data_IF_207192968510
#
_entry.id   IF_207192968510
#
_cell.length_a   1.000
_cell.length_b   1.000
_cell.length_c   1.000
_cell.angle_alpha   90.00
_cell.angle_beta   90.00
_cell.angle_gamma   90.00
#
_symmetry.space_group_name_H-M   'P 1'
#
loop_
_entity.id
_entity.type
_entity.pdbx_description
1 polymer ?
#
# COMPACT_ATOMS: atom_id res chain seq x y z
N UNK A 1 -0.94 -4.10 9.46
CA UNK A 1 -2.10 -3.29 9.14
C UNK A 1 -2.40 -2.64 7.45
N UNK A 2 -3.34 -2.83 6.27
CA UNK A 2 -3.19 -2.29 5.19
C UNK A 2 -4.85 -1.86 5.06
N UNK A 3 -4.84 -0.51 4.98
CA UNK A 3 -5.85 0.49 4.56
C UNK A 3 -5.62 1.15 3.48
N UNK A 4 -6.51 1.99 2.88
CA UNK A 4 -6.63 2.78 2.12
C UNK A 4 -7.76 4.16 2.41
N UNK A 5 -7.26 5.37 1.76
CA UNK A 5 -8.69 6.43 1.65
C UNK A 5 -8.92 7.02 0.72
N UNK A 6 -9.85 7.54 0.54
CA UNK A 6 -10.10 8.61 -0.72
C UNK A 6 -9.16 9.99 0.19
N UNK A 7 -8.66 10.25 -1.07
CA UNK A 7 -7.81 11.35 -0.77
C UNK A 7 -8.04 13.00 -0.50
N UNK A 8 -9.28 13.61 -1.09
CA UNK A 8 -10.08 14.06 -0.13
C UNK A 8 -11.33 14.12 0.41
N UNK A 9 -11.49 12.92 0.71
CA UNK A 9 -12.73 12.73 1.67
C UNK A 9 -12.05 11.61 2.58
N UNK A 10 -11.18 11.32 3.43
CA UNK A 10 -10.73 10.81 4.43
C UNK A 10 -11.30 9.94 4.87
N UNK A 11 -12.01 8.32 4.52
CA UNK A 11 -12.55 7.35 5.32
C UNK A 11 -12.48 5.57 4.69
N UNK A 12 -11.15 5.06 5.82
CA UNK A 12 -10.88 4.01 5.65
C UNK A 12 -12.02 2.77 5.57
N UNK A 13 -13.01 3.04 6.18
CA UNK A 13 -14.51 2.30 5.89
C UNK A 13 -14.89 2.42 4.54
N UNK A 14 -15.01 3.54 3.85
CA UNK A 14 -15.61 3.84 2.59
C UNK A 14 -14.58 3.18 1.47
N UNK A 15 -13.37 3.42 1.45
CA UNK A 15 -12.34 3.22 0.88
C UNK A 15 -11.98 1.33 0.53
N UNK A 16 -12.55 1.04 1.75
CA UNK A 16 -12.40 -0.32 1.29
C UNK A 16 -13.69 -0.91 0.83
N UNK A 17 -14.85 -0.16 0.43
CA UNK A 17 -16.15 -0.53 -0.61
C UNK A 17 -15.90 -0.26 -1.87
N UNK A 18 -15.09 0.23 -2.09
CA UNK A 18 -14.75 0.86 -3.61
C UNK A 18 -13.42 0.07 -4.29
N UNK A 19 -12.72 -0.87 -3.22
CA UNK A 19 -11.97 -1.49 -3.84
C UNK A 19 -12.26 -2.92 -4.58
N UNK A 20 -14.19 -2.84 -4.31
CA UNK A 20 -14.91 -4.05 -4.35
C UNK A 20 -15.79 -3.97 -5.51
N UNK A 21 -15.12 -4.38 -7.07
CA UNK A 21 -16.12 -4.00 -7.78
C UNK A 21 -16.57 -5.78 -7.77
N UNK A 22 -17.60 -6.00 -7.21
CA UNK A 22 -17.82 -7.49 -6.58
C UNK A 22 -18.46 -7.55 -5.18
N UNK A 23 -19.27 -8.64 -5.06
CA UNK A 23 -20.20 -9.06 -3.77
C UNK A 23 -18.84 -9.70 -2.53
N UNK A 24 -17.38 -10.01 -3.01
CA UNK A 24 -16.87 -10.04 -1.98
C UNK A 24 -15.53 -8.91 -1.38
N UNK A 25 -16.18 -7.75 -1.73
CA UNK A 25 -15.17 -6.30 -1.51
C UNK A 25 -14.54 -6.42 0.18
N UNK A 26 -14.12 -7.11 0.72
CA UNK A 26 -13.24 -7.83 1.91
C UNK A 26 -12.31 -8.47 1.45
N UNK A 27 -11.18 -7.62 1.36
CA UNK A 27 -10.22 -8.07 1.01
C UNK A 27 -9.19 -7.25 0.23
N UNK A 28 -9.06 -6.22 -0.54
CA UNK A 28 -8.57 -5.22 -1.19
C UNK A 28 -7.46 -4.10 -0.72
N UNK A 29 -7.41 -3.46 -1.72
CA UNK A 29 -7.14 -2.06 -1.82
C UNK A 29 -6.45 -1.36 -2.85
N UNK A 30 -7.38 -0.80 -3.60
CA UNK A 30 -7.69 0.21 -4.34
C UNK A 30 -6.41 1.15 -4.27
N UNK A 31 -5.55 1.56 -5.41
CA UNK A 31 -4.45 2.38 -4.93
C UNK A 31 -4.54 2.84 -6.54
N UNK A 32 -4.71 4.37 -6.44
CA UNK A 32 -4.61 5.26 -7.81
C UNK A 32 -5.19 7.06 -7.49
N UNK A 33 -4.56 7.05 -8.79
CA UNK A 33 -3.88 8.76 -8.44
C UNK A 33 -4.68 9.60 -9.50
N UNK A 34 -5.85 8.97 -10.29
CA UNK A 34 -6.79 9.60 -11.10
C UNK A 34 -7.99 9.42 -10.27
N UNK A 35 -9.18 10.67 -10.98
CA UNK A 35 -10.59 10.79 -10.47
C UNK A 35 -11.33 10.00 -11.66
N UNK A 36 -10.61 9.19 -12.24
CA UNK A 36 -10.99 8.33 -13.38
C UNK A 36 -11.55 6.88 -13.15
N UNK A 37 -11.15 5.94 -11.99
CA UNK A 37 -11.01 5.38 -11.01
C UNK A 37 -13.07 5.10 -10.87
N UNK A 38 -13.18 4.37 -10.86
CA UNK A 38 -14.69 3.28 -10.96
C UNK A 38 -15.15 4.40 -9.54
N UNK A 39 -14.75 5.12 -8.86
CA UNK A 39 -14.97 6.00 -7.52
C UNK A 39 -14.71 7.48 -7.91
N UNK A 40 -14.31 7.85 -9.02
CA UNK A 40 -14.06 9.12 -9.47
C UNK A 40 -13.18 10.05 -8.42
N UNK A 41 -12.24 9.27 -7.71
CA UNK A 41 -11.34 9.97 -6.82
C UNK A 41 -10.06 9.48 -6.68
N UNK A 42 -8.70 10.31 -6.06
CA UNK A 42 -7.77 9.81 -5.65
C UNK A 42 -7.63 8.51 -4.38
N UNK A 43 -7.19 7.30 -4.89
CA UNK A 43 -7.16 6.50 -3.55
C UNK A 43 -5.82 5.76 -3.26
N UNK A 44 -5.31 6.32 -2.08
CA UNK A 44 -4.45 5.58 -1.18
C UNK A 44 -3.99 4.83 -0.31
N UNK A 45 -3.01 3.79 -0.72
CA UNK A 45 -2.71 2.99 0.55
C UNK A 45 -1.92 3.37 1.40
N UNK A 46 -2.22 2.59 2.93
CA UNK A 46 -1.31 2.54 3.92
C UNK A 46 -1.04 1.79 4.70
N UNK A 47 -0.01 1.29 4.82
CA UNK A 47 0.70 0.46 5.17
C UNK A 47 1.22 0.37 6.90
N UNK A 48 0.95 -0.55 7.15
CA UNK A 48 1.70 -0.56 8.68
C UNK A 48 2.17 -2.12 9.62
N UNK A 49 3.21 -2.35 9.72
CA UNK A 49 3.98 -3.09 9.55
C UNK A 49 4.79 -3.35 11.57
N UNK A 50 3.94 -3.98 12.05
CA UNK A 50 4.71 -4.20 13.41
C UNK A 50 6.21 -5.18 13.09
N UNK A 51 6.91 -4.57 13.57
CA UNK A 51 8.29 -5.54 13.75
C UNK A 51 8.91 -6.35 14.59
N UNK A 52 9.20 -7.95 14.63
CA UNK A 52 9.93 -8.67 15.12
C UNK A 52 11.44 -7.55 15.95
N UNK A 53 11.23 -8.40 17.41
CA UNK A 53 12.77 -7.56 18.29
C UNK A 53 13.74 -8.46 16.99
N UNK A 54 14.91 -7.35 17.18
CA UNK A 54 15.75 -7.11 16.20
C UNK A 54 15.86 -7.05 14.64
N UNK A 55 14.74 -6.68 14.20
CA UNK A 55 14.53 -6.04 13.16
C UNK A 55 15.37 -4.55 12.88
N UNK A 56 15.67 -4.02 13.89
CA UNK A 56 16.34 -3.15 14.07
C UNK A 56 17.96 -3.25 13.49
N UNK A 57 18.07 -4.13 13.51
CA UNK A 57 19.64 -4.94 13.17
C UNK A 57 19.39 -5.25 11.82
N UNK A 58 18.55 -5.24 10.62
CA UNK A 58 18.10 -5.61 9.23
C UNK A 58 18.94 -4.35 8.74
N UNK A 59 19.80 -5.02 7.63
CA UNK A 59 20.06 -4.27 6.41
C UNK A 59 19.29 -3.69 4.92
N UNK A 60 18.24 -4.42 5.16
CA UNK A 60 17.65 -3.71 4.40
C UNK A 60 15.68 -4.14 4.95
N UNK A 61 14.96 -4.05 4.33
CA UNK A 61 13.46 -4.59 4.24
C UNK A 61 13.16 -4.88 2.55
N UNK A 62 12.34 -5.98 2.55
CA UNK A 62 11.19 -6.08 1.35
C UNK A 62 10.15 -6.31 1.55
N UNK A 63 9.30 -5.08 1.07
CA UNK A 63 7.62 -5.11 0.82
C UNK A 63 7.47 -5.54 -0.16
N UNK A 64 6.63 -6.74 -0.03
CA UNK A 64 5.22 -7.99 -1.05
C UNK A 64 4.13 -7.45 -0.60
N UNK A 65 3.93 -6.90 -1.49
CA UNK A 65 2.49 -7.15 -2.11
C UNK A 65 1.95 -7.69 -3.55
N UNK A 66 0.85 -8.57 -3.57
CA UNK A 66 0.37 -9.52 -4.29
C UNK A 66 -0.80 -8.45 -5.69
N UNK A 67 -0.54 -8.61 -6.92
CA UNK A 67 -1.63 -8.04 -7.25
C UNK A 67 -3.17 -8.88 -7.53
N UNK A 68 -4.52 -8.11 -6.84
CA UNK A 68 -5.41 -9.35 -7.18
C UNK A 68 -5.61 -9.86 -8.67
N UNK A 69 -6.23 -11.13 -8.08
CA UNK A 69 -6.85 -11.62 -9.61
C UNK A 69 -8.25 -11.64 -9.94
N UNK A 70 -8.90 -10.31 -9.59
CA UNK A 70 -10.10 -9.44 -10.02
C UNK A 70 -9.95 -8.93 -11.28
N UNK A 71 -10.80 -9.12 -11.85
CA UNK A 71 -11.07 -8.45 -13.56
C UNK A 71 -10.80 -7.09 -13.29
N UNK A 72 -10.15 -7.09 -14.32
CA UNK A 72 -8.94 -5.42 -14.26
C UNK A 72 -7.98 -5.05 -13.10
N UNK A 73 -7.73 -6.08 -12.50
CA UNK A 73 -6.53 -5.15 -11.81
C UNK A 73 -5.38 -5.16 -11.74
N UNK A 74 -5.24 -5.98 -13.12
CA UNK A 74 -4.03 -5.53 -14.07
C UNK A 74 -3.74 -3.91 -14.63
N UNK A 75 -2.36 -3.66 -14.05
CA UNK A 75 -2.01 -2.03 -14.61
C UNK A 75 -0.60 -2.15 -14.65
N UNK A 76 -0.73 -1.05 -15.55
CA UNK A 76 0.79 -0.84 -16.53
C UNK A 76 1.95 0.24 -15.18
N UNK A 77 1.49 -0.04 -14.00
CA UNK A 77 2.36 0.44 -13.16
C UNK A 77 2.44 -0.41 -11.81
N UNK A 78 2.98 -0.96 -10.76
CA UNK A 78 2.83 -0.83 -9.79
C UNK A 78 3.03 -0.33 -8.77
N UNK A 79 3.07 0.96 -9.07
CA UNK A 79 3.34 2.08 -7.84
C UNK A 79 4.67 2.25 -7.21
N UNK A 80 4.63 3.67 -6.59
CA UNK A 80 5.86 4.02 -5.62
C UNK A 80 5.99 4.17 -4.40
N UNK A 81 6.40 3.65 -3.69
CA UNK A 81 6.73 3.23 -1.95
C UNK A 81 7.44 4.88 -1.20
N UNK A 82 6.35 5.60 -0.32
CA UNK A 82 6.75 6.56 0.70
C UNK A 82 6.87 5.98 1.75
N UNK A 83 7.56 6.40 2.58
CA UNK A 83 8.05 6.22 3.91
C UNK A 83 6.85 7.82 4.91
N UNK A 84 5.98 7.49 5.56
CA UNK A 84 4.95 8.41 5.96
C UNK A 84 5.30 8.19 7.98
N UNK A 85 4.59 9.57 8.03
CA UNK A 85 4.96 9.60 10.09
C UNK A 85 4.05 8.22 10.34
N UNK A 86 3.90 8.11 11.98
CA UNK A 86 3.76 6.96 12.54
C UNK A 86 1.70 7.35 12.14
N UNK A 87 1.62 6.19 12.19
CA UNK A 87 0.02 6.51 12.82
C UNK A 87 -0.76 4.94 13.08
N UNK A 88 -1.74 5.02 13.19
CA UNK A 88 -3.12 4.49 13.80
C UNK A 88 -4.26 4.64 12.63
N UNK A 89 -5.19 3.34 12.41
CA UNK A 89 -6.32 2.98 11.87
C UNK A 89 -7.16 4.49 11.92
N UNK A 90 -6.99 5.12 13.01
CA UNK A 90 -8.21 6.12 13.45
C UNK A 90 -7.61 7.52 12.75
N UNK A 91 -6.60 7.46 12.64
CA UNK A 91 -5.73 8.88 11.67
C UNK A 91 -6.28 9.16 10.64
N UNK A 92 -6.61 7.80 9.88
CA UNK A 92 -7.05 7.61 8.51
C UNK A 92 -8.08 8.34 8.26
N UNK A 93 -8.95 8.54 9.44
CA UNK A 93 -10.36 9.10 9.01
C UNK A 93 -10.06 11.05 9.14
N UNK A 94 -9.13 10.78 9.39
CA UNK A 94 -8.95 12.44 9.92
C UNK A 94 -7.92 12.95 8.97
N UNK A 95 -7.34 12.62 7.95
CA UNK A 95 -5.98 12.58 6.81
C UNK A 95 -4.85 12.09 6.42
N UNK A 96 -4.54 11.74 5.38
CA UNK A 96 -3.17 11.05 5.31
C UNK A 96 -1.95 11.39 6.03
N UNK A 97 -1.52 10.32 6.44
CA UNK A 97 -0.11 10.46 7.19
C UNK A 97 0.64 11.52 6.13
N UNK A 98 1.08 12.23 6.75
CA UNK A 98 2.48 12.90 6.02
C UNK A 98 3.59 12.68 5.62
N UNK A 99 4.22 12.34 4.82
CA UNK A 99 5.23 11.82 3.99
C UNK A 99 6.98 12.40 5.40
N UNK A 100 7.91 11.28 5.49
CA UNK A 100 8.80 11.46 6.14
C UNK A 100 9.38 12.71 5.05
N UNK A 101 9.97 12.02 4.10
CA UNK A 101 10.61 12.86 3.16
C UNK A 101 9.73 13.26 1.79
N UNK A 102 10.27 14.49 0.91
CA UNK A 102 9.59 14.17 -0.25
C UNK A 102 9.97 13.14 -1.45
N UNK A 103 10.98 11.81 -1.21
CA UNK A 103 11.93 11.42 -1.89
C UNK A 103 10.76 9.91 -1.72
N UNK A 104 10.52 9.15 -2.38
CA UNK A 104 10.19 7.49 -2.55
C UNK A 104 11.43 6.60 -2.15
N UNK A 105 10.98 5.83 -1.23
CA UNK A 105 12.02 4.78 -0.63
C UNK A 105 12.16 3.69 -1.68
N UNK A 106 11.23 3.33 -2.28
CA UNK A 106 11.15 2.92 -3.95
C UNK A 106 10.49 2.95 -5.12
N UNK A 107 10.82 2.81 -6.17
CA UNK A 107 9.95 3.28 -7.47
C UNK A 107 9.04 2.15 -7.81
N UNK A 108 8.55 2.58 -8.76
CA UNK A 108 7.93 1.87 -9.83
C UNK A 108 8.43 0.54 -10.30
N UNK A 109 7.73 -0.75 -10.10
CA UNK A 109 8.40 -2.18 -10.41
C UNK A 109 8.11 -2.41 -12.13
N UNK A 110 7.53 -1.55 -12.53
CA UNK A 110 6.86 -1.82 -13.65
C UNK A 110 5.28 -2.85 -13.69
N UNK A 111 5.18 -2.99 -14.93
CA UNK A 111 3.50 -3.81 -15.17
C UNK A 111 3.71 -4.73 -14.29
N UNK A 112 2.14 -4.94 -13.99
CA UNK A 112 1.27 -5.78 -13.10
C UNK A 112 0.30 -6.77 -13.45
N UNK A 113 0.71 -7.93 -13.55
CA UNK A 113 -0.72 -8.88 -14.14
C UNK A 113 -1.53 -9.10 -12.76
N UNK A 114 -2.25 -10.01 -13.06
CA UNK A 114 -3.25 -10.72 -11.91
C UNK A 114 -2.75 -11.02 -11.28
N UNK A 115 -2.49 -11.64 -9.80
CA UNK A 115 -2.13 -12.65 -9.02
C UNK A 115 -0.44 -12.27 -8.98
N UNK A 116 -0.08 -11.17 -9.68
CA UNK A 116 1.27 -11.14 -9.61
C UNK A 116 2.21 -10.71 -8.56
N UNK A 117 3.13 -11.10 -8.23
CA UNK A 117 3.95 -10.78 -6.61
C UNK A 117 4.56 -9.38 -7.12
N UNK A 118 4.91 -8.63 -6.34
CA UNK A 118 5.76 -7.49 -6.27
C UNK A 118 6.67 -6.90 -5.46
N UNK A 119 7.51 -7.13 -5.30
CA UNK A 119 8.43 -6.62 -4.53
C UNK A 119 9.56 -5.32 -4.54
N UNK A 120 9.37 -4.74 -3.45
CA UNK A 120 10.08 -3.28 -3.19
C UNK A 120 11.11 -3.50 -2.18
N UNK A 121 12.45 -3.51 -2.81
CA UNK A 121 13.44 -3.77 -1.87
C UNK A 121 13.58 -1.91 -1.33
N UNK A 122 13.39 -2.31 0.14
CA UNK A 122 13.59 -0.78 0.58
C UNK A 122 14.69 -0.93 1.70
N UNK A 123 15.01 0.23 2.38
CA UNK A 123 16.30 0.60 2.91
C UNK A 123 16.59 -0.19 4.36
N UNK A 124 17.50 -0.68 5.17
CA UNK A 124 17.39 -1.08 6.31
C UNK A 124 16.91 0.50 7.40
N UNK A 125 17.25 1.32 7.12
CA UNK A 125 17.12 2.67 8.47
C UNK A 125 15.54 3.13 8.23
N UNK A 126 14.68 2.42 7.76
CA UNK A 126 13.11 2.64 7.56
C UNK A 126 12.46 2.70 9.02
N UNK A 127 12.92 1.23 10.17
CA UNK A 127 12.34 1.38 10.91
C UNK A 127 12.30 2.48 12.25
N UNK A 128 11.15 2.43 12.12
CA UNK A 128 10.41 4.08 13.48
C UNK A 128 10.39 3.17 14.46
N UNK A 129 11.27 3.17 15.60
CA UNK A 129 10.98 2.46 16.83
C UNK A 129 10.59 0.78 16.52
N UNK A 130 9.73 0.40 16.64
CA UNK A 130 9.21 -0.83 16.78
C UNK A 130 8.14 -1.71 15.25
N UNK A 131 8.23 -0.19 14.71
CA UNK A 131 6.87 -0.59 13.32
C UNK A 131 7.72 0.20 12.13
N UNK A 132 6.89 -0.33 10.80
CA UNK A 132 7.22 0.80 9.68
C UNK A 132 5.93 0.93 9.32
N UNK A 133 5.71 2.22 8.68
CA UNK A 133 5.05 2.62 8.43
C UNK A 133 5.14 3.45 6.81
N UNK A 134 4.13 2.81 5.58
CA UNK A 134 4.34 2.86 4.22
C UNK A 134 2.84 3.48 3.65
N UNK A 135 3.13 4.60 2.54
CA UNK A 135 1.99 4.36 1.75
C UNK A 135 2.52 3.98 0.30
N UNK A 136 1.70 3.47 -0.80
CA UNK A 136 1.62 3.12 -1.72
C UNK A 136 0.83 4.45 -2.68
N UNK A 137 1.41 5.10 -3.47
CA UNK A 137 0.77 6.17 -4.62
C UNK A 137 1.04 5.22 -6.20
N UNK A 138 -0.30 5.43 -6.46
CA UNK A 138 -0.13 5.09 -8.43
C UNK A 138 1.06 5.97 -8.87
N UNK A 139 1.69 5.61 -9.97
CA UNK A 139 2.31 6.17 -10.80
C UNK A 139 1.80 6.65 -12.02
N UNK A 140 0.65 5.92 -12.54
CA UNK A 140 0.52 5.99 -13.37
C UNK A 140 -1.29 5.98 -13.39
N UNK A 141 -1.96 6.49 -14.66
CA UNK A 141 -3.53 6.97 -14.30
C UNK A 141 -4.38 5.45 -14.89
N UNK A 142 -3.68 4.35 -14.27
CA UNK A 142 -4.80 3.37 -14.19
C UNK A 142 -4.36 2.49 -13.08
N UNK A 143 -4.95 2.84 -11.92
CA UNK A 143 -4.70 2.11 -10.38
C UNK A 143 -4.67 0.65 -10.82
N UNK A 144 -3.63 0.41 -9.36
CA UNK A 144 -3.86 -0.58 -9.07
C UNK A 144 -4.17 -1.39 -7.56
N UNK A 145 -4.58 -2.73 -7.77
CA UNK A 145 -5.27 -3.57 -6.75
C UNK A 145 -4.61 -4.05 -6.24
N UNK A 146 -3.88 -4.13 -4.85
CA UNK A 146 -3.17 -5.22 -3.92
C UNK A 146 -4.15 -6.01 -3.20
N UNK A 147 -3.96 -6.85 -2.50
CA UNK A 147 -4.79 -7.53 -1.70
C UNK A 147 -4.27 -6.89 0.09
N UNK A 148 -5.53 -6.81 0.81
CA UNK A 148 -5.11 -6.30 2.13
C UNK A 148 -4.97 -6.67 2.88
N UNK A 149 -4.89 -6.73 4.17
CA UNK A 149 -5.55 -7.55 5.62
C UNK A 149 -6.17 -8.91 5.62
N UNK A 150 -7.09 -8.66 4.90
CA UNK A 150 -8.52 -9.70 4.71
C UNK A 150 -8.14 -10.51 3.36
N UNK A 151 -7.47 -10.37 2.71
CA UNK A 151 -7.30 -10.67 1.62
C UNK A 151 -6.58 -11.65 1.43
N UNK A 152 -6.45 -12.78 -0.22
CA UNK A 152 -5.95 -14.15 0.05
C UNK A 152 -4.43 -14.41 0.18
N UNK A 153 -3.45 -13.24 -0.28
CA UNK A 153 -2.35 -12.75 -0.15
C UNK A 153 -2.11 -11.49 0.67
N UNK A 154 -2.32 -11.28 1.83
CA UNK A 154 -1.79 -10.07 2.20
C UNK A 154 -0.63 -9.67 2.22
N UNK A 155 -0.70 -8.18 2.56
CA UNK A 155 1.27 -7.17 2.28
C UNK A 155 1.66 -7.97 3.27
N UNK A 156 2.79 -8.25 3.29
CA UNK A 156 4.04 -8.87 3.41
C UNK A 156 5.90 -7.76 3.95
N UNK A 157 6.21 -7.60 5.23
CA UNK A 157 7.72 -6.70 4.97
C UNK A 157 8.45 -8.40 5.69
N UNK A 158 9.34 -8.46 4.81
CA UNK A 158 10.35 -9.23 4.97
C UNK A 158 11.64 -8.15 5.29
N UNK A 159 12.27 -8.71 6.75
CA UNK A 159 13.32 -8.76 7.21
C UNK A 159 14.91 -9.26 6.78
N UNK A 160 15.51 -8.49 5.92
CA UNK A 160 16.04 -8.75 5.15
C UNK A 160 17.66 -8.43 6.61
N UNK A 161 18.22 -9.62 6.51
CA UNK A 161 19.31 -9.81 7.49
C UNK A 161 20.86 -10.28 7.07
N UNK A 162 22.13 -9.70 7.20
CA UNK A 162 22.96 -10.90 7.11
C UNK A 162 23.40 -12.14 7.95
#
# INVERSE_FOLDING_TARGET
>A
MADCILHQEPDPDECGQFASEGPTGVGEIDVDETADSTVGKVVRAYLRFDLPPGARQATGFTLRLTNTGITNASSPGSGAIYEVQPFVRQDLFSGPPAHVSGAALAGDQGPVMDNQVVDWPLPGSLAQGDAVFLEVIATDDNGVRYWNNNGSSPPNLIVNCE
#
